data_IF_508422039426
#
_entry.id   IF_508422039426
#
_cell.length_a   1.000
_cell.length_b   1.000
_cell.length_c   1.000
_cell.angle_alpha   90.00
_cell.angle_beta   90.00
_cell.angle_gamma   90.00
#
_symmetry.space_group_name_H-M   'P 1'
#
loop_
_entity.id
_entity.type
_entity.pdbx_description
1 polymer ?
#
# COMPACT_ATOMS: atom_id res chain seq x y z
N UNK A 1 14.41 -17.58 23.10
CA UNK A 1 14.17 -18.10 21.57
C UNK A 1 14.29 -17.69 20.13
N UNK A 2 15.12 -17.48 19.14
CA UNK A 2 14.46 -16.76 18.43
C UNK A 2 13.24 -17.22 17.40
N UNK A 3 12.60 -16.45 16.97
CA UNK A 3 11.24 -17.28 16.04
C UNK A 3 11.70 -17.63 14.74
N UNK A 4 11.35 -18.99 14.02
CA UNK A 4 11.51 -19.48 13.18
C UNK A 4 10.73 -18.12 11.77
N UNK A 5 11.49 -18.07 10.39
CA UNK A 5 11.11 -17.71 9.69
C UNK A 5 9.45 -17.34 9.14
N UNK A 6 9.13 -19.06 9.45
CA UNK A 6 7.53 -19.39 8.99
C UNK A 6 6.74 -18.81 10.40
N UNK A 7 7.20 -18.55 11.32
CA UNK A 7 6.34 -17.42 12.50
C UNK A 7 6.98 -15.86 12.46
N UNK A 8 7.71 -15.57 12.10
CA UNK A 8 7.96 -14.15 11.32
C UNK A 8 7.60 -13.53 10.36
N UNK A 9 7.19 -14.27 9.65
CA UNK A 9 6.15 -13.95 7.92
C UNK A 9 4.69 -14.31 8.13
N UNK A 10 4.74 -12.51 8.20
CA UNK A 10 3.21 -11.89 8.10
C UNK A 10 2.67 -11.44 9.21
N UNK A 11 3.64 -12.17 10.84
CA UNK A 11 3.03 -11.77 12.38
C UNK A 11 3.17 -10.02 12.23
N UNK A 12 3.25 -9.25 11.29
CA UNK A 12 3.15 -7.57 11.86
C UNK A 12 2.28 -7.08 10.57
N UNK A 13 1.43 -8.17 9.77
CA UNK A 13 0.29 -7.80 9.04
C UNK A 13 -1.16 -7.96 9.52
N UNK A 14 -1.84 -6.92 9.38
CA UNK A 14 -3.07 -6.90 10.40
C UNK A 14 -4.09 -7.77 8.87
N UNK A 15 -3.54 -9.64 8.58
CA UNK A 15 -3.99 -9.95 7.41
C UNK A 15 -5.56 -10.49 8.01
N UNK A 16 -6.13 -11.16 7.18
CA UNK A 16 -7.29 -11.95 7.03
C UNK A 16 -7.46 -12.71 8.54
N UNK A 17 -6.56 -13.44 8.70
CA UNK A 17 -6.31 -14.24 9.88
C UNK A 17 -6.78 -13.02 11.12
N UNK A 18 -5.97 -12.20 11.94
CA UNK A 18 -6.24 -11.25 12.41
C UNK A 18 -7.41 -10.72 12.14
N UNK A 19 -8.02 -9.92 11.18
CA UNK A 19 -9.12 -9.43 11.05
C UNK A 19 -10.60 -10.36 11.35
N UNK A 20 -10.70 -12.11 11.08
CA UNK A 20 -11.40 -12.94 11.76
C UNK A 20 -11.09 -13.33 13.03
N UNK A 21 -10.51 -13.04 13.60
CA UNK A 21 -10.03 -13.15 15.20
C UNK A 21 -10.50 -12.30 16.08
N UNK A 22 -10.76 -10.82 15.43
CA UNK A 22 -10.60 -9.30 16.07
C UNK A 22 -12.04 -8.87 15.86
N UNK A 23 -12.77 -8.83 14.77
CA UNK A 23 -14.01 -8.67 14.58
C UNK A 23 -15.09 -9.29 14.99
N UNK A 24 -16.35 -8.97 14.91
CA UNK A 24 -17.79 -9.36 15.17
C UNK A 24 -17.99 -10.37 13.65
N UNK A 25 -18.73 -11.29 13.79
CA UNK A 25 -18.98 -12.30 12.86
C UNK A 25 -19.52 -11.69 11.67
N UNK A 26 -20.53 -10.46 11.80
CA UNK A 26 -21.17 -9.97 11.17
C UNK A 26 -20.44 -9.23 10.39
N UNK A 27 -19.84 -8.07 11.52
CA UNK A 27 -18.57 -7.21 10.38
C UNK A 27 -17.75 -7.41 9.88
N UNK A 28 -17.16 -8.90 10.01
CA UNK A 28 -16.00 -9.48 9.13
C UNK A 28 -16.91 -10.09 8.21
N UNK A 29 -17.75 -10.52 8.01
CA UNK A 29 -18.65 -11.05 6.85
C UNK A 29 -19.16 -9.52 5.45
N UNK A 30 -19.30 -8.37 6.38
CA UNK A 30 -19.63 -7.33 5.73
C UNK A 30 -18.43 -6.89 5.08
N UNK A 31 -17.44 -6.45 5.98
CA UNK A 31 -16.03 -6.69 5.14
C UNK A 31 -15.78 -7.52 4.26
N UNK A 32 -15.65 -8.57 4.26
CA UNK A 32 -15.54 -9.66 3.33
C UNK A 32 -16.06 -9.53 1.97
N UNK A 33 -17.46 -9.42 2.20
CA UNK A 33 -18.31 -8.77 1.22
C UNK A 33 -17.76 -7.75 0.16
N UNK A 34 -17.45 -6.77 1.11
CA UNK A 34 -17.14 -5.24 0.36
C UNK A 34 -15.58 -5.56 -0.45
N UNK A 35 -15.15 -6.37 0.05
CA UNK A 35 -13.95 -6.70 -0.64
C UNK A 35 -13.66 -7.13 -1.93
N UNK A 36 -14.74 -8.56 -1.65
CA UNK A 36 -15.27 -9.21 -2.72
C UNK A 36 -15.83 -8.93 -3.73
N UNK A 37 -16.91 -7.90 -3.65
CA UNK A 37 -17.71 -6.86 -4.33
C UNK A 37 -17.03 -5.85 -4.89
N UNK A 38 -16.07 -5.35 -4.80
CA UNK A 38 -15.38 -3.81 -4.68
C UNK A 38 -16.33 -3.00 -4.26
N UNK A 39 -17.51 -3.38 -3.74
CA UNK A 39 -18.47 -2.25 -3.04
C UNK A 39 -17.90 -1.14 -2.15
N UNK A 40 -18.49 0.04 -1.55
CA UNK A 40 -17.90 0.73 -0.68
C UNK A 40 -18.16 0.39 0.71
N UNK A 41 -16.87 0.89 1.46
CA UNK A 41 -17.07 0.54 3.06
C UNK A 41 -17.74 1.56 3.53
N UNK A 42 -18.92 0.72 4.22
CA UNK A 42 -19.83 1.26 5.22
C UNK A 42 -18.86 1.91 6.59
N UNK A 43 -19.74 2.85 7.04
CA UNK A 43 -18.77 4.18 8.21
C UNK A 43 -18.75 2.73 9.17
N UNK A 44 -19.87 2.27 9.93
CA UNK A 44 -20.26 1.28 10.64
C UNK A 44 -18.88 0.11 10.54
N UNK A 45 -19.06 -0.57 9.88
CA UNK A 45 -17.75 -1.45 9.79
C UNK A 45 -16.94 -0.77 9.64
N UNK A 46 -16.25 0.49 8.98
CA UNK A 46 -15.33 0.85 8.73
C UNK A 46 -14.52 1.18 10.31
N UNK A 47 -15.51 1.96 11.58
CA UNK A 47 -15.12 1.56 12.76
C UNK A 47 -14.76 0.77 13.50
N UNK A 48 -15.96 -0.57 12.85
CA UNK A 48 -15.21 -1.58 13.99
C UNK A 48 -13.91 -2.06 13.41
N UNK A 49 -13.35 -2.24 12.23
CA UNK A 49 -12.47 -2.15 11.55
C UNK A 49 -11.41 -1.59 12.55
N UNK A 50 -11.57 -0.17 12.70
CA UNK A 50 -10.26 0.78 12.97
C UNK A 50 -9.66 0.56 14.30
N UNK A 51 -11.55 -0.13 15.60
CA UNK A 51 -11.08 -0.32 16.67
C UNK A 51 -9.89 -1.61 16.90
N UNK A 52 -10.36 -2.72 15.81
CA UNK A 52 -9.53 -3.94 16.44
C UNK A 52 -8.24 -3.45 15.43
N UNK A 53 -8.39 -3.02 14.55
CA UNK A 53 -6.49 -2.83 14.01
C UNK A 53 -5.92 -1.76 14.65
N UNK A 54 -6.12 -0.84 15.51
CA UNK A 54 -6.36 0.07 16.56
C UNK A 54 -5.15 -0.78 17.75
N UNK A 55 -6.12 -1.43 18.39
CA UNK A 55 -6.11 -2.18 19.21
C UNK A 55 -4.55 -3.60 18.85
N UNK A 56 -4.91 -4.13 17.91
CA UNK A 56 -3.88 -5.01 17.40
C UNK A 56 -2.75 -4.40 17.32
N UNK A 57 -2.61 -3.04 16.62
CA UNK A 57 -1.12 -2.02 16.50
C UNK A 57 -0.62 -2.00 17.45
N UNK A 58 -1.66 -1.42 18.72
CA UNK A 58 -0.90 -1.27 19.95
C UNK A 58 -0.69 -2.03 21.14
N UNK A 59 -0.73 -3.51 20.58
CA UNK A 59 0.11 -4.65 21.10
C UNK A 59 1.17 -5.16 20.86
N UNK A 60 1.30 -4.36 19.15
CA UNK A 60 2.59 -4.76 18.48
C UNK A 60 3.32 -3.38 18.95
N UNK A 61 2.85 -2.70 19.89
CA UNK A 61 4.10 -1.62 20.14
C UNK A 61 3.98 -0.47 19.16
N UNK A 62 3.02 -0.37 18.11
CA UNK A 62 2.60 1.10 17.55
C UNK A 62 2.33 2.11 18.39
N UNK A 63 2.43 3.46 18.16
CA UNK A 63 2.16 4.60 18.77
C UNK A 63 1.57 5.47 18.08
N UNK A 64 1.91 5.48 16.67
CA UNK A 64 1.66 5.93 15.40
C UNK A 64 0.86 5.48 14.56
N UNK A 65 -0.28 6.05 13.31
CA UNK A 65 -0.30 5.77 12.29
C UNK A 65 0.06 6.17 11.14
N UNK A 66 -0.09 5.72 9.91
CA UNK A 66 0.15 6.83 8.14
C UNK A 66 -0.85 5.84 7.76
N UNK A 67 -1.36 7.53 6.71
CA UNK A 67 -1.89 6.84 5.19
C UNK A 67 -0.74 6.75 4.51
N UNK A 68 -0.72 5.31 4.01
CA UNK A 68 0.64 4.93 2.80
C UNK A 68 0.18 4.87 1.93
N UNK A 69 0.89 5.27 1.14
CA UNK A 69 0.60 5.54 -0.53
C UNK A 69 1.85 6.05 -1.35
N UNK A 70 2.43 5.52 -2.48
CA UNK A 70 2.79 6.47 -3.19
C UNK A 70 2.16 7.07 -4.20
N UNK A 71 3.19 8.51 -4.05
CA UNK A 71 2.40 9.38 -5.06
C UNK A 71 2.82 9.61 -6.55
N UNK A 72 2.61 9.96 -7.42
CA UNK A 72 1.93 10.13 -9.17
C UNK A 72 3.50 10.10 -8.82
N UNK A 73 4.33 11.22 -8.86
CA UNK A 73 5.73 12.04 -9.16
C UNK A 73 6.36 11.79 -7.92
N UNK A 74 6.62 10.79 -6.91
CA UNK A 74 7.56 10.89 -5.51
C UNK A 74 8.03 9.43 -5.27
N UNK A 75 8.71 9.09 -4.34
CA UNK A 75 8.42 7.95 -3.88
C UNK A 75 7.31 7.90 -2.85
N UNK A 76 7.10 5.93 -1.95
CA UNK A 76 6.54 6.18 -0.62
C UNK A 76 6.18 7.35 -0.23
N UNK A 77 4.70 7.81 0.51
CA UNK A 77 4.88 8.84 1.18
C UNK A 77 4.04 8.59 2.35
N UNK A 78 4.34 9.13 3.80
CA UNK A 78 4.04 8.71 5.19
C UNK A 78 3.75 10.03 6.05
N UNK A 79 2.58 10.09 6.54
CA UNK A 79 2.27 11.22 7.02
C UNK A 79 1.76 10.48 8.58
N UNK A 80 2.85 10.58 9.64
CA UNK A 80 2.42 9.69 10.93
C UNK A 80 1.42 10.50 11.70
N UNK A 81 0.47 10.51 11.53
CA UNK A 81 -0.26 10.76 12.98
C UNK A 81 -0.52 10.06 14.70
N UNK A 82 0.04 10.26 15.35
CA UNK A 82 -0.02 9.99 16.62
C UNK A 82 -1.90 9.35 16.58
N UNK A 83 -1.71 8.21 17.96
CA UNK A 83 -2.95 7.28 18.01
C UNK A 83 -3.47 8.57 19.89
N UNK A 84 -2.36 9.47 20.04
CA UNK A 84 -2.95 9.72 21.41
C UNK A 84 -3.45 11.17 21.44
N UNK A 85 -4.48 11.60 21.94
CA UNK A 85 -5.44 12.56 21.60
C UNK A 85 -6.04 13.07 22.96
N UNK A 86 -4.98 14.44 23.48
CA UNK A 86 -5.70 14.96 24.11
C UNK A 86 -7.25 15.29 24.94
N UNK A 87 -7.50 15.18 26.00
CA UNK A 87 -9.02 15.11 26.55
C UNK A 87 -9.08 16.38 27.12
N UNK A 88 -7.97 17.49 27.07
CA UNK A 88 -8.13 18.32 27.72
C UNK A 88 -7.71 18.98 29.10
N UNK A 89 -8.18 18.04 29.62
CA UNK A 89 -7.87 18.15 31.38
C UNK A 89 -6.82 17.19 31.73
N UNK A 90 -5.49 17.30 31.26
CA UNK A 90 -4.42 16.63 31.39
C UNK A 90 -4.36 15.19 31.38
N UNK A 91 -5.25 14.49 30.68
CA UNK A 91 -5.54 13.13 30.12
C UNK A 91 -5.48 13.03 28.70
N UNK A 92 -4.93 12.14 28.24
CA UNK A 92 -5.18 11.72 27.41
C UNK A 92 -5.70 10.34 26.59
N UNK A 93 -5.89 10.02 25.79
CA UNK A 93 -6.97 8.43 24.96
C UNK A 93 -6.16 8.21 23.88
N UNK A 94 -6.46 6.99 23.46
CA UNK A 94 -5.42 6.49 22.26
C UNK A 94 -6.95 6.17 21.42
N UNK A 95 -6.95 6.81 20.74
CA UNK A 95 -7.85 7.30 19.33
C UNK A 95 -7.52 6.59 18.04
N UNK A 96 -8.38 5.90 17.46
CA UNK A 96 -8.42 5.93 15.75
C UNK A 96 -9.92 5.37 15.35
N UNK A 97 -10.27 5.91 14.49
CA UNK A 97 -12.11 6.14 13.63
C UNK A 97 -11.96 4.94 12.66
N UNK A 98 -13.02 5.40 12.32
CA UNK A 98 -13.50 4.52 10.74
C UNK A 98 -13.55 5.44 9.56
N UNK A 99 -13.55 7.15 10.10
CA UNK A 99 -13.30 8.46 9.18
C UNK A 99 -11.99 8.26 8.24
N UNK A 100 -10.95 7.46 9.22
CA UNK A 100 -9.79 7.82 9.18
C UNK A 100 -9.72 6.73 7.51
N UNK A 101 -10.12 5.41 7.73
CA UNK A 101 -10.56 4.26 6.80
C UNK A 101 -11.15 4.64 5.51
N UNK A 102 -12.57 5.43 5.86
CA UNK A 102 -13.64 5.58 4.69
C UNK A 102 -12.87 6.90 4.01
N UNK A 103 -12.22 8.23 4.64
CA UNK A 103 -12.52 9.12 4.31
C UNK A 103 -11.28 10.41 4.90
N UNK A 104 -9.78 9.73 4.68
CA UNK A 104 -9.40 11.12 5.18
C UNK A 104 -9.05 11.99 4.26
N UNK A 105 -8.71 13.41 4.57
CA UNK A 105 -8.10 14.65 4.31
C UNK A 105 -6.79 15.06 4.58
N UNK A 106 -5.77 14.37 4.12
CA UNK A 106 -4.50 14.95 4.16
C UNK A 106 -4.04 15.68 3.53
N UNK A 107 -3.12 17.02 4.00
CA UNK A 107 -2.58 17.89 3.23
C UNK A 107 -1.07 17.25 3.06
N UNK A 108 -1.12 16.87 1.17
CA UNK A 108 0.00 16.32 0.77
C UNK A 108 0.94 17.57 0.71
N UNK A 109 0.74 18.67 0.53
CA UNK A 109 1.43 19.59 0.47
C UNK A 109 3.37 19.57 0.95
N UNK A 110 3.33 18.36 1.71
CA UNK A 110 4.61 18.49 2.44
C UNK A 110 5.20 17.80 2.15
N UNK A 111 4.77 16.91 1.18
CA UNK A 111 5.35 15.83 0.19
C UNK A 111 6.27 15.52 -0.74
N UNK A 112 7.80 15.40 -0.67
CA UNK A 112 8.35 15.89 -1.94
C UNK A 112 7.85 16.08 -3.30
N UNK A 113 6.84 15.35 -3.70
CA UNK A 113 6.36 15.68 -5.16
C UNK A 113 5.14 16.50 -5.02
N UNK A 114 5.15 17.31 -3.61
CA UNK A 114 4.23 18.38 -3.78
C UNK A 114 4.56 20.06 -4.42
N UNK A 115 5.54 19.48 -4.86
CA UNK A 115 6.78 20.82 -4.88
C UNK A 115 6.44 21.74 -6.43
N UNK A 116 5.82 20.64 -7.25
CA UNK A 116 5.46 20.99 -8.64
C UNK A 116 4.31 21.41 -8.66
N UNK A 117 3.15 21.18 -7.77
CA UNK A 117 1.72 21.38 -8.15
C UNK A 117 1.31 22.28 -6.93
N UNK A 118 0.12 23.14 -7.31
CA UNK A 118 -0.59 24.13 -6.73
C UNK A 118 -1.06 23.62 -5.64
N UNK A 119 -1.26 23.95 -4.71
CA UNK A 119 -1.45 23.70 -3.31
C UNK A 119 -3.18 22.92 -3.22
N UNK A 120 -3.59 23.53 -3.59
CA UNK A 120 -5.08 22.97 -3.96
C UNK A 120 -5.01 21.79 -4.90
N UNK A 121 -4.33 20.75 -5.48
CA UNK A 121 -3.55 20.11 -5.73
C UNK A 121 -3.36 18.75 -4.98
N UNK A 122 -2.59 19.10 -4.19
CA UNK A 122 -1.73 18.43 -3.37
C UNK A 122 -2.67 18.37 -1.66
N UNK A 123 -3.69 18.69 -2.46
CA UNK A 123 -5.46 17.82 -1.23
C UNK A 123 -5.96 17.22 -1.95
N UNK A 124 -6.39 16.29 -1.15
CA UNK A 124 -7.68 15.70 -1.81
C UNK A 124 -8.38 13.96 -0.69
N UNK A 125 -8.76 13.04 -0.94
CA UNK A 125 -9.20 12.31 0.31
C UNK A 125 -8.61 10.64 -0.14
N UNK A 126 -8.28 10.80 0.95
CA UNK A 126 -7.71 9.18 1.11
C UNK A 126 -8.68 8.11 1.58
N UNK A 127 -8.56 6.64 0.80
CA UNK A 127 -9.46 5.82 1.35
C UNK A 127 -8.53 4.22 1.77
N UNK A 128 -8.63 3.59 2.90
CA UNK A 128 -7.78 2.43 2.17
C UNK A 128 -8.21 1.68 1.96
N UNK A 129 -7.37 0.78 1.40
CA UNK A 129 -7.97 -0.01 0.26
C UNK A 129 -7.98 -1.41 1.18
N UNK A 130 -9.08 -1.83 1.54
CA UNK A 130 -9.35 -3.13 2.09
C UNK A 130 -8.76 -4.29 1.21
N UNK A 131 -8.28 -4.41 0.23
CA UNK A 131 -7.71 -5.65 -0.66
C UNK A 131 -6.00 -5.40 0.02
N UNK A 132 -5.88 -4.46 0.71
CA UNK A 132 -4.04 -4.49 0.53
C UNK A 132 -4.36 -4.41 2.43
N UNK A 133 -3.30 -5.14 3.12
CA UNK A 133 -3.67 -5.29 4.53
C UNK A 133 -2.82 -4.32 5.17
N UNK A 134 -2.96 -3.96 5.90
CA UNK A 134 -2.56 -2.81 7.11
C UNK A 134 -1.74 -3.70 7.51
N UNK A 135 -0.41 -2.95 8.09
CA UNK A 135 0.67 -3.61 8.47
C UNK A 135 1.83 -2.25 9.56
N UNK A 136 2.57 -3.17 10.32
CA UNK A 136 3.32 -2.15 11.15
C UNK A 136 4.79 -2.24 10.60
N UNK A 137 5.07 -0.83 10.73
CA UNK A 137 6.41 -0.78 10.45
C UNK A 137 7.40 0.13 11.71
N UNK A 138 8.66 -0.85 11.89
CA UNK A 138 8.57 -0.06 13.45
C UNK A 138 8.03 0.34 14.44
N UNK A 139 7.39 1.47 14.82
CA UNK A 139 6.04 2.16 15.52
C UNK A 139 5.25 2.46 15.07
N UNK A 140 4.85 2.03 13.94
CA UNK A 140 3.98 3.18 12.91
C UNK A 140 3.09 1.71 11.98
N UNK A 141 1.44 1.99 12.61
CA UNK A 141 0.83 0.92 12.03
C UNK A 141 0.33 2.02 10.16
N UNK A 142 0.98 1.29 9.66
CA UNK A 142 1.25 1.68 7.96
C UNK A 142 -0.53 1.29 7.34
N UNK A 143 -0.98 2.07 6.52
CA UNK A 143 -2.58 1.95 6.46
C UNK A 143 -2.54 2.04 4.69
N UNK A 144 -2.32 0.75 3.82
CA UNK A 144 -2.44 1.42 2.50
C UNK A 144 -3.64 1.92 1.98
N UNK A 145 -3.66 3.58 1.37
CA UNK A 145 -4.76 3.99 0.79
C UNK A 145 -4.97 4.55 -0.64
N UNK A 146 -5.43 4.69 -1.29
CA UNK A 146 -5.83 5.24 -2.15
C UNK A 146 -6.18 6.41 -1.99
N UNK A 147 -5.10 7.65 -3.13
CA UNK A 147 -5.25 9.26 -2.70
C UNK A 147 -5.51 9.96 -3.75
N UNK A 148 -7.03 10.25 -3.84
CA UNK A 148 -7.33 11.15 -5.14
C UNK A 148 -7.79 12.84 -4.76
N UNK A 149 -7.63 13.42 -5.71
CA UNK A 149 -7.76 15.05 -5.76
C UNK A 149 -9.67 14.74 -5.16
N UNK A 150 -10.03 16.05 -5.19
CA UNK A 150 -10.93 16.57 -4.37
C UNK A 150 -12.14 16.32 -6.09
N UNK A 151 -11.96 16.57 -7.01
CA UNK A 151 -12.55 16.19 -8.38
C UNK A 151 -12.42 14.42 -8.61
N UNK A 152 -11.65 14.56 -7.88
CA UNK A 152 -11.67 12.58 -8.19
C UNK A 152 -10.25 11.65 -9.11
N UNK A 153 -9.46 12.68 -9.30
CA UNK A 153 -8.16 12.76 -9.94
C UNK A 153 -7.22 12.19 -9.13
N UNK A 154 -6.18 11.07 -10.02
CA UNK A 154 -5.62 10.15 -9.21
C UNK A 154 -4.26 11.09 -9.00
N UNK A 155 -4.09 11.03 -7.62
CA UNK A 155 -2.91 11.68 -6.94
C UNK A 155 -1.73 10.90 -6.55
N UNK A 156 -1.95 9.41 -6.68
CA UNK A 156 -1.12 8.06 -6.53
C UNK A 156 -1.17 7.18 -7.65
N UNK A 157 -0.30 6.19 -7.18
CA UNK A 157 -0.12 5.21 -8.41
C UNK A 157 -1.33 4.14 -8.40
N UNK A 158 -1.63 3.56 -7.17
CA UNK A 158 -2.84 2.74 -6.69
C UNK A 158 -4.39 3.18 -7.36
N UNK A 159 -4.75 4.88 -7.52
CA UNK A 159 -5.74 4.63 -7.95
C UNK A 159 -5.92 4.27 -9.09
N UNK A 160 -4.54 4.80 -10.42
CA UNK A 160 -5.02 3.72 -11.35
C UNK A 160 -5.14 2.72 -11.80
N UNK A 161 -3.95 2.10 -10.83
CA UNK A 161 -4.08 0.32 -10.66
C UNK A 161 -5.29 -0.23 -10.60
N UNK A 162 -6.09 0.13 -9.36
CA UNK A 162 -7.59 -0.15 -9.08
C UNK A 162 -8.83 0.21 -10.03
N UNK A 163 -8.42 1.46 -10.73
CA UNK A 163 -9.28 1.63 -11.54
C UNK A 163 -9.33 0.80 -13.16
N UNK A 164 -7.89 0.43 -13.33
CA UNK A 164 -7.43 -0.32 -14.46
C UNK A 164 -7.81 -1.90 -14.11
N UNK A 165 -7.85 -2.57 -12.91
CA UNK A 165 -8.37 -3.53 -12.51
C UNK A 165 -9.99 -4.24 -12.63
N UNK A 166 -10.84 -2.73 -12.54
CA UNK A 166 -12.33 -2.80 -12.25
C UNK A 166 -12.62 -2.92 -13.94
N UNK A 167 -11.59 -1.83 -14.73
CA UNK A 167 -11.84 -2.44 -15.94
C UNK A 167 -11.37 -3.37 -16.56
N UNK A 168 -10.88 -3.76 -16.85
CA UNK A 168 -10.30 -5.67 -16.98
C UNK A 168 -11.30 -6.54 -16.51
N UNK A 169 -11.75 -6.36 -15.13
CA UNK A 169 -13.19 -7.24 -14.56
C UNK A 169 -14.16 -7.21 -15.27
N UNK A 170 -14.75 -5.96 -15.65
CA UNK A 170 -15.98 -5.96 -16.17
C UNK A 170 -15.87 -6.46 -17.68
N UNK A 171 -14.56 -6.23 -18.63
CA UNK A 171 -14.62 -6.74 -19.91
C UNK A 171 -14.14 -8.25 -19.78
N UNK A 172 -13.71 -9.00 -19.14
CA UNK A 172 -12.91 -10.24 -18.54
C UNK A 172 -14.90 -11.34 -18.53
N UNK A 173 -15.12 -10.79 -17.13
CA UNK A 173 -16.81 -10.91 -17.33
C UNK A 173 -17.89 -11.24 -18.00
N UNK A 174 -17.37 -10.00 -18.89
CA UNK A 174 -18.42 -9.87 -20.30
C UNK A 174 -18.31 -10.99 -21.12
N UNK A 175 -16.98 -10.78 -21.83
CA UNK A 175 -16.24 -12.21 -22.03
C UNK A 175 -16.84 -13.77 -21.90
N UNK A 176 -16.61 -14.10 -20.99
CA UNK A 176 -16.66 -15.13 -19.75
C UNK A 176 -18.63 -15.23 -20.49
N UNK A 177 -19.19 -14.54 -20.36
CA UNK A 177 -20.78 -14.55 -20.36
C UNK A 177 -20.90 -14.92 -21.96
N UNK A 178 -20.39 -13.97 -22.74
CA UNK A 178 -20.56 -14.75 -24.29
C UNK A 178 -19.95 -16.15 -24.33
N UNK A 179 -19.15 -16.68 -23.59
CA UNK A 179 -18.55 -17.84 -23.53
C UNK A 179 -19.46 -18.99 -22.96
N UNK A 180 -20.88 -18.68 -22.47
CA UNK A 180 -21.45 -19.23 -21.77
C UNK A 180 -21.36 -19.35 -20.48
N UNK A 181 -20.63 -19.08 -19.92
CA UNK A 181 -19.84 -18.69 -17.53
C UNK A 181 -21.17 -17.28 -17.41
N UNK A 182 -22.05 -17.55 -17.27
CA UNK A 182 -22.92 -16.64 -16.83
C UNK A 182 -22.70 -16.61 -15.46
N UNK A 183 -22.41 -17.45 -14.26
CA UNK A 183 -22.62 -17.45 -13.10
C UNK A 183 -21.39 -16.93 -12.71
N UNK A 184 -20.20 -16.15 -13.41
CA UNK A 184 -19.20 -15.20 -13.29
C UNK A 184 -19.73 -14.20 -12.84
N UNK A 185 -19.45 -13.20 -11.56
CA UNK A 185 -19.83 -12.43 -11.41
C UNK A 185 -18.71 -10.76 -11.48
N UNK A 186 -17.37 -11.26 -10.97
CA UNK A 186 -16.66 -10.61 -10.86
C UNK A 186 -15.47 -11.98 -11.60
N UNK A 187 -14.20 -10.90 -12.06
CA UNK A 187 -12.68 -11.69 -12.83
C UNK A 187 -11.83 -10.85 -11.42
N UNK A 188 -11.45 -11.35 -11.01
CA UNK A 188 -10.13 -10.72 -10.09
C UNK A 188 -8.31 -10.69 -10.72
N UNK A 189 -7.81 -9.91 -10.95
CA UNK A 189 -6.46 -9.80 -11.13
C UNK A 189 -5.48 -10.03 -10.45
N UNK A 190 -4.59 -10.87 -10.49
CA UNK A 190 -3.49 -11.00 -9.27
C UNK A 190 -2.04 -10.19 -9.73
N UNK A 191 -1.34 -9.37 -8.70
CA UNK A 191 -0.41 -8.90 -9.41
C UNK A 191 1.25 -9.50 -8.12
N UNK A 192 1.88 -9.67 -8.78
CA UNK A 192 3.05 -9.76 -7.17
C UNK A 192 4.12 -9.13 -7.82
N UNK A 193 4.99 -8.31 -6.67
CA UNK A 193 5.73 -7.15 -7.13
C UNK A 193 7.13 -8.16 -6.93
N UNK A 194 7.93 -7.65 -7.71
CA UNK A 194 9.49 -7.97 -7.64
C UNK A 194 10.48 -7.05 -7.64
N UNK A 195 11.71 -7.36 -6.91
CA UNK A 195 12.57 -6.94 -6.90
C UNK A 195 14.12 -7.34 -7.40
N UNK A 196 14.37 -6.10 -8.45
CA UNK A 196 15.76 -6.83 -9.34
C UNK A 196 16.74 -5.84 -9.01
N UNK A 197 17.51 -6.61 -8.06
CA UNK A 197 18.84 -5.89 -7.18
C UNK A 197 20.56 -6.70 -8.89
N UNK A 198 21.26 -5.29 -9.25
CA UNK A 198 22.41 -5.14 -9.69
C UNK A 198 23.48 -5.06 -8.72
N UNK A 199 24.33 -5.80 -8.37
CA UNK A 199 25.67 -5.74 -7.23
C UNK A 199 26.77 -4.86 -8.28
N UNK A 200 27.29 -4.01 -8.00
CA UNK A 200 28.34 -2.78 -8.01
C UNK A 200 29.42 -2.89 -7.28
N UNK A 201 30.44 -2.94 -7.49
CA UNK A 201 31.96 -2.80 -6.93
C UNK A 201 31.61 -1.42 -6.40
N UNK A 202 31.91 -0.69 -5.03
CA UNK A 202 32.09 -0.07 -4.64
C UNK A 202 33.11 1.11 -5.09
N UNK A 203 33.93 0.51 -5.24
CA UNK A 203 35.43 1.38 -5.29
C UNK A 203 34.36 1.97 -7.33
N UNK A 204 34.30 0.97 -7.86
CA UNK A 204 33.98 1.40 -9.38
C UNK A 204 32.33 2.45 -8.97
N UNK A 205 31.63 2.34 -8.19
CA UNK A 205 30.77 3.06 -8.29
C UNK A 205 30.97 4.47 -8.06
N UNK A 206 32.32 4.80 -6.64
CA UNK A 206 32.62 5.69 -6.58
C UNK A 206 33.23 6.91 -7.98
N UNK A 207 33.29 5.89 -8.60
CA UNK A 207 34.02 6.68 -10.18
C UNK A 207 33.28 6.79 -10.58
N UNK A 208 32.06 6.30 -10.50
CA UNK A 208 30.93 6.96 -11.61
C UNK A 208 29.91 8.03 -11.09
N UNK A 209 30.39 9.52 -11.63
CA UNK A 209 29.45 10.39 -11.08
C UNK A 209 27.73 9.93 -11.83
N UNK A 210 27.66 9.48 -13.15
CA UNK A 210 26.29 9.38 -13.16
C UNK A 210 25.52 8.33 -12.53
N UNK A 211 26.36 7.60 -12.13
CA UNK A 211 25.34 6.29 -10.65
C UNK A 211 24.98 7.08 -9.63
N UNK A 212 25.98 8.15 -9.10
CA UNK A 212 25.84 8.56 -8.18
C UNK A 212 25.29 9.73 -7.78
N UNK A 213 24.91 10.33 -9.00
CA UNK A 213 23.98 11.78 -8.90
C UNK A 213 22.40 11.24 -9.57
N UNK A 214 23.01 10.24 -10.27
CA UNK A 214 21.35 10.05 -11.46
C UNK A 214 20.77 8.71 -11.00
N UNK A 215 21.38 7.93 -10.34
CA UNK A 215 21.06 6.39 -10.09
C UNK A 215 20.84 5.53 -11.51
N UNK A 216 21.59 6.08 -12.11
CA UNK A 216 21.79 5.09 -13.58
C UNK A 216 22.64 5.72 -14.19
N UNK A 217 23.02 4.67 -15.36
CA UNK A 217 24.21 4.90 -16.44
C UNK A 217 23.39 5.96 -17.49
N UNK A 218 24.04 6.93 -17.98
CA UNK A 218 23.74 7.72 -18.70
C UNK A 218 24.55 7.86 -19.88
N UNK A 219 25.58 7.15 -19.97
CA UNK A 219 26.09 6.84 -21.38
C UNK A 219 27.05 5.07 -21.05
N UNK A 220 27.21 4.83 -22.06
CA UNK A 220 27.53 3.21 -22.50
C UNK A 220 26.18 2.07 -22.22
N UNK A 221 26.52 1.15 -21.91
CA UNK A 221 25.37 -0.13 -22.49
C UNK A 221 24.72 0.09 -21.14
N UNK A 222 23.32 0.11 -22.02
CA UNK A 222 21.79 0.08 -21.29
C UNK A 222 22.08 -1.23 -19.87
N UNK A 223 21.30 -0.36 -19.09
CA UNK A 223 21.13 -1.62 -17.59
C UNK A 223 20.60 -3.13 -18.57
N UNK A 224 21.02 -4.21 -18.45
CA UNK A 224 20.87 -5.60 -19.09
C UNK A 224 19.64 -5.49 -19.20
N UNK A 225 18.64 -5.96 -17.86
CA UNK A 225 17.11 -5.93 -17.66
C UNK A 225 16.39 -5.18 -18.73
N UNK A 226 15.47 -5.85 -19.70
CA UNK A 226 14.83 -5.59 -20.97
C UNK A 226 15.13 -5.18 -22.54
N UNK A 227 16.85 -5.46 -22.36
CA UNK A 227 17.85 -5.32 -23.72
C UNK A 227 17.43 -6.44 -24.32
N UNK A 228 18.19 -7.80 -23.40
CA UNK A 228 18.58 -9.34 -24.27
C UNK A 228 17.45 -9.66 -23.48
N UNK A 229 17.23 -10.60 -23.59
CA UNK A 229 16.43 -11.71 -22.68
C UNK A 229 17.20 -13.00 -22.51
N UNK A 230 18.00 -12.78 -22.39
CA UNK A 230 18.55 -14.29 -22.24
C UNK A 230 19.53 -13.86 -21.43
N UNK A 231 20.38 -12.66 -21.22
CA UNK A 231 21.54 -12.41 -19.89
C UNK A 231 21.19 -12.26 -18.39
N UNK A 232 20.57 -12.03 -18.19
CA UNK A 232 19.84 -11.63 -16.89
C UNK A 232 20.04 -13.18 -16.02
N UNK A 233 19.39 -14.21 -16.58
CA UNK A 233 18.89 -15.52 -15.53
C UNK A 233 20.10 -16.56 -15.57
N UNK A 234 21.36 -16.28 -16.50
CA UNK A 234 21.83 -17.69 -16.72
C UNK A 234 23.51 -17.42 -15.84
N UNK A 235 23.60 -16.54 -15.47
CA UNK A 235 24.88 -15.76 -14.42
C UNK A 235 25.01 -16.73 -13.54
N UNK A 236 26.66 -16.90 -13.59
CA UNK A 236 26.39 -17.57 -12.30
C UNK A 236 26.94 -16.66 -11.12
N UNK A 237 26.34 -17.23 -9.76
CA UNK A 237 26.31 -16.48 -8.56
C UNK A 237 28.06 -16.63 -8.40
N UNK A 238 28.27 -15.48 -8.57
CA UNK A 238 29.81 -14.89 -7.74
C UNK A 238 29.66 -15.24 -6.32
N UNK A 239 31.04 -15.86 -5.63
CA UNK A 239 31.36 -16.01 -4.06
C UNK A 239 31.01 -14.61 -3.33
N UNK A 240 31.57 -13.31 -3.76
CA UNK A 240 31.24 -12.49 -3.13
C UNK A 240 29.75 -11.72 -2.93
N UNK A 241 28.82 -12.37 -3.87
CA UNK A 241 27.80 -11.98 -3.91
C UNK A 241 26.98 -12.85 -3.09
#
# INVERSE_FOLDING_TARGET
MSKSIPELYGSLVFNDSEMKARLPKDIYKALAKTINSGSHLELDVANSVAVAMKEWALEHGATHFTHWFQPMTGITAEKHDSFLSPTGVGEAIMEFSGKELVKGEPDASSFPSGGLRATFEARGYTAWDPTSFAFIKGHTLCIPTAFCSYSGEALDKKTPLLRSMEAVSKEATHLLHILGKTDVKRVNTTVGAEQEYFLVDKECYRLRKDLIFCGRTLLGASAPKGQEMEDHYFGALKPRV
#
